data_IF_785663964760
#
_entry.id   IF_785663964760
#
_cell.length_a   1.000
_cell.length_b   1.000
_cell.length_c   1.000
_cell.angle_alpha   90.00
_cell.angle_beta   90.00
_cell.angle_gamma   90.00
#
_symmetry.space_group_name_H-M   'P 1'
#
loop_
_entity.id
_entity.type
_entity.pdbx_description
1 polymer ?
#
# COMPACT_ATOMS: atom_id res chain seq x y z
N UNK A 1 19.55 4.62 16.46
CA UNK A 1 18.66 3.88 16.08
C UNK A 1 17.26 4.77 15.25
N UNK A 2 16.75 4.39 14.89
CA UNK A 2 15.43 5.25 13.79
C UNK A 2 14.31 4.23 14.69
N UNK A 3 13.21 4.92 14.43
CA UNK A 3 11.97 3.63 14.81
C UNK A 3 11.82 2.96 13.87
N UNK A 4 10.89 2.18 14.14
CA UNK A 4 10.01 1.06 13.45
C UNK A 4 8.60 2.10 13.37
N UNK A 5 7.81 2.53 11.91
CA UNK A 5 6.73 2.45 11.52
C UNK A 5 6.16 1.18 10.67
N UNK A 6 4.96 0.89 11.56
CA UNK A 6 4.09 -0.35 10.81
C UNK A 6 3.23 0.33 10.07
N UNK A 7 2.65 -0.38 9.05
CA UNK A 7 1.19 0.04 8.31
C UNK A 7 0.85 -1.23 7.87
N UNK A 8 -0.48 -1.55 8.56
CA UNK A 8 -1.13 -2.89 8.97
C UNK A 8 -2.38 -2.72 7.66
N UNK A 9 -2.50 -3.27 6.42
CA UNK A 9 -3.52 -2.57 5.39
C UNK A 9 -4.23 -4.18 5.32
N UNK A 10 -5.51 -3.99 6.05
CA UNK A 10 -6.59 -5.14 6.15
C UNK A 10 -7.95 -5.46 5.03
N UNK A 11 -7.47 -6.78 4.50
CA UNK A 11 -8.75 -7.27 3.39
C UNK A 11 -10.12 -6.60 3.75
N UNK A 12 -10.97 -6.43 3.03
CA UNK A 12 -12.16 -5.92 2.59
C UNK A 12 -12.81 -7.11 2.78
N UNK A 13 -14.33 -7.14 2.88
CA UNK A 13 -14.96 -8.26 2.71
C UNK A 13 -15.29 -9.19 3.69
N UNK A 14 -13.90 -9.37 4.99
CA UNK A 14 -14.16 -10.00 5.77
C UNK A 14 -15.84 -9.53 7.25
N UNK A 15 -16.16 -10.67 6.98
CA UNK A 15 -16.96 -10.59 8.59
C UNK A 15 -16.72 -9.41 9.55
N UNK A 16 -17.48 -8.57 10.33
CA UNK A 16 -16.66 -7.39 11.40
C UNK A 16 -15.94 -8.26 12.01
N UNK A 17 -16.09 -9.67 12.92
CA UNK A 17 -15.60 -10.35 13.55
C UNK A 17 -14.97 -11.26 13.41
N UNK A 18 -14.43 -11.28 11.97
CA UNK A 18 -12.97 -12.56 11.43
C UNK A 18 -12.31 -11.71 11.85
N UNK A 19 -10.83 -12.54 12.47
CA UNK A 19 -9.31 -12.29 12.91
C UNK A 19 -8.89 -12.92 11.69
N UNK A 20 -8.27 -11.80 10.85
CA UNK A 20 -7.29 -12.09 9.54
C UNK A 20 -6.06 -11.89 10.28
N UNK A 21 -4.64 -12.40 9.48
CA UNK A 21 -3.59 -12.53 10.36
C UNK A 21 -2.88 -11.20 10.62
N UNK A 22 -3.76 -9.93 9.26
CA UNK A 22 -3.12 -8.73 10.21
C UNK A 22 -3.68 -8.12 10.86
N UNK A 23 -5.24 -8.52 11.21
CA UNK A 23 -5.76 -7.93 12.74
C UNK A 23 -5.15 -8.66 14.07
N UNK A 24 -4.46 -10.33 13.89
CA UNK A 24 -3.90 -10.66 14.96
C UNK A 24 -2.89 -9.69 15.03
N UNK A 25 -1.84 -9.90 13.92
CA UNK A 25 -0.75 -8.99 13.89
C UNK A 25 -0.90 -7.28 14.67
N UNK A 26 -1.63 -6.96 14.16
CA UNK A 26 -1.77 -5.32 15.44
C UNK A 26 -2.56 -6.11 16.42
N UNK A 27 -3.24 -6.60 17.21
CA UNK A 27 -3.18 -6.82 18.28
C UNK A 27 -1.87 -7.14 19.32
N UNK A 28 -0.92 -8.04 18.28
CA UNK A 28 -0.17 -8.66 19.22
C UNK A 28 1.35 -7.66 18.72
N UNK A 29 1.37 -6.46 18.14
CA UNK A 29 2.05 -5.28 17.87
C UNK A 29 1.67 -4.20 19.20
N UNK A 30 2.97 -4.29 20.34
CA UNK A 30 2.80 -3.02 21.33
C UNK A 30 3.61 -2.11 20.95
N UNK A 31 2.65 -1.08 21.04
CA UNK A 31 3.09 0.24 20.69
C UNK A 31 4.02 0.55 21.59
N UNK A 32 4.82 0.83 21.63
CA UNK A 32 6.31 1.60 22.37
C UNK A 32 6.91 2.75 21.74
N UNK A 33 6.25 3.68 22.81
CA UNK A 33 6.44 5.34 22.61
C UNK A 33 8.21 5.24 22.11
N UNK A 34 8.26 5.94 21.05
CA UNK A 34 9.66 6.26 20.51
C UNK A 34 9.95 5.44 19.89
N UNK A 35 9.71 4.03 19.79
CA UNK A 35 10.73 2.93 19.22
C UNK A 35 9.73 2.44 17.99
N UNK A 36 8.39 2.45 18.17
CA UNK A 36 7.64 1.71 17.25
C UNK A 36 6.06 2.43 17.12
N UNK A 37 5.28 2.84 16.01
CA UNK A 37 4.34 3.32 15.80
C UNK A 37 3.67 2.47 14.73
N UNK A 38 2.20 2.00 15.24
CA UNK A 38 1.59 0.94 13.99
C UNK A 38 0.07 1.89 13.69
N UNK A 39 0.00 1.65 12.44
CA UNK A 39 -1.41 2.19 11.54
C UNK A 39 -2.13 0.94 11.53
N UNK A 40 -3.15 0.45 12.27
CA UNK A 40 -3.97 -0.52 11.44
C UNK A 40 -5.30 0.56 10.59
N UNK A 41 -5.02 -0.12 9.37
CA UNK A 41 -6.07 0.62 8.43
C UNK A 41 -7.01 -0.68 8.07
N UNK A 42 -8.37 0.12 9.15
CA UNK A 42 -9.67 -0.83 9.15
C UNK A 42 -10.48 -1.12 7.30
N UNK A 43 -10.86 -2.33 7.48
CA UNK A 43 -11.75 -2.83 6.23
C UNK A 43 -12.48 -1.99 6.40
N UNK A 44 -13.06 -2.09 4.32
CA UNK A 44 -14.30 -1.22 3.78
C UNK A 44 -15.55 -2.18 4.92
N UNK A 45 -16.44 -1.11 5.45
CA UNK A 45 -17.63 -1.86 5.99
C UNK A 45 -18.74 -2.08 4.72
N UNK A 46 -19.37 -3.12 5.05
CA UNK A 46 -20.12 -3.19 4.31
C UNK A 46 -21.79 -2.06 4.48
N UNK A 47 -21.57 -1.64 5.81
CA UNK A 47 -22.40 -0.86 5.96
C UNK A 47 -21.94 0.70 5.82
N UNK A 48 -20.48 1.27 5.43
CA UNK A 48 -20.30 2.27 4.30
C UNK A 48 -21.12 2.40 3.16
N UNK A 49 -21.27 0.97 2.29
CA UNK A 49 -22.01 0.63 1.10
C UNK A 49 -23.18 0.29 1.45
N UNK A 50 -23.91 0.66 1.31
CA UNK A 50 -25.29 0.34 1.70
C UNK A 50 -25.95 -0.43 0.45
N UNK A 51 -26.87 -1.57 0.95
CA UNK A 51 -26.92 -2.59 -0.24
C UNK A 51 -25.87 -3.59 -0.68
N UNK A 52 -26.37 -4.78 -1.07
CA UNK A 52 -24.97 -5.97 -1.93
C UNK A 52 -25.02 -5.97 -2.84
N UNK A 53 -25.71 -4.88 -3.75
CA UNK A 53 -25.50 -4.58 -5.22
C UNK A 53 -24.07 -3.39 -5.45
N UNK A 54 -22.68 -3.87 -4.97
CA UNK A 54 -21.80 -3.21 -5.84
C UNK A 54 -22.20 -1.86 -6.64
N UNK A 55 -21.86 -0.52 -5.57
CA UNK A 55 -21.65 0.70 -6.42
C UNK A 55 -20.11 1.07 -6.73
N UNK A 56 -19.35 0.25 -7.90
CA UNK A 56 -18.33 0.12 -7.43
C UNK A 56 -17.25 1.46 -7.38
N UNK A 57 -17.68 2.72 -7.92
CA UNK A 57 -17.02 3.63 -7.74
C UNK A 57 -16.72 4.31 -6.31
N UNK A 58 -17.38 3.80 -5.36
CA UNK A 58 -17.37 3.81 -3.84
C UNK A 58 -16.31 2.68 -3.06
N UNK A 59 -16.51 1.82 -4.04
CA UNK A 59 -15.19 0.85 -3.69
C UNK A 59 -13.74 1.17 -4.06
N UNK A 60 -13.93 2.36 -5.08
CA UNK A 60 -12.40 2.50 -5.78
C UNK A 60 -12.12 3.56 -4.90
N UNK A 61 -13.24 4.59 -4.64
CA UNK A 61 -12.74 6.01 -3.98
C UNK A 61 -12.42 5.05 -2.58
N UNK A 62 -13.09 4.30 -1.89
CA UNK A 62 -12.82 3.77 -0.39
C UNK A 62 -10.86 3.25 -0.53
N UNK A 63 -11.16 2.35 -1.41
CA UNK A 63 -9.45 1.91 -1.67
C UNK A 63 -8.30 3.14 -1.59
N UNK A 64 -8.60 4.16 -2.51
CA UNK A 64 -7.68 5.00 -3.03
C UNK A 64 -7.75 6.25 -1.86
N UNK A 65 -9.06 6.30 -0.48
CA UNK A 65 -8.56 7.02 0.80
C UNK A 65 -7.82 6.18 1.33
N UNK A 66 -7.65 4.50 1.30
CA UNK A 66 -6.96 3.93 2.66
C UNK A 66 -5.43 4.01 1.98
N UNK A 67 -4.64 3.98 0.73
CA UNK A 67 -3.79 3.74 0.13
C UNK A 67 -2.72 5.79 0.89
N UNK A 68 -4.07 6.14 0.60
CA UNK A 68 -3.60 7.83 1.06
C UNK A 68 -3.44 8.29 2.60
N UNK A 69 -4.15 7.18 2.65
CA UNK A 69 -4.39 7.46 4.79
C UNK A 69 -3.40 6.34 5.14
N UNK A 70 -2.97 5.33 4.73
CA UNK A 70 -1.29 5.03 5.10
C UNK A 70 -0.36 5.51 4.65
N UNK A 71 0.04 6.30 3.68
CA UNK A 71 0.83 7.15 2.65
C UNK A 71 1.13 8.43 3.78
N UNK A 72 -0.14 8.99 4.46
CA UNK A 72 -0.09 10.03 5.40
C UNK A 72 0.15 9.81 6.52
N UNK A 73 0.00 8.64 6.69
CA UNK A 73 0.61 8.32 8.40
C UNK A 73 1.85 8.60 8.10
N UNK A 74 2.43 7.52 7.05
CA UNK A 74 4.11 7.41 6.86
C UNK A 74 4.74 8.80 6.96
N UNK A 75 4.62 9.90 6.14
CA UNK A 75 4.59 10.75 5.67
C UNK A 75 4.93 11.87 7.22
N UNK A 76 4.00 11.72 7.60
CA UNK A 76 3.82 12.32 9.05
C UNK A 76 4.07 11.94 10.18
N UNK A 77 4.86 10.68 10.55
CA UNK A 77 5.66 10.20 11.70
C UNK A 77 6.80 9.59 10.93
N UNK A 78 7.37 9.86 9.86
CA UNK A 78 8.73 9.58 9.06
C UNK A 78 9.73 10.33 9.77
N UNK A 79 10.81 9.83 10.34
CA UNK A 79 12.31 10.81 10.10
C UNK A 79 12.84 9.90 9.72
N UNK A 80 14.22 10.77 8.84
CA UNK A 80 15.74 9.82 8.23
C UNK A 80 16.15 9.20 9.18
N UNK A 81 15.89 7.89 9.12
CA UNK A 81 16.81 6.78 9.39
C UNK A 81 15.70 5.71 10.18
N UNK A 82 14.42 6.72 9.83
CA UNK A 82 13.24 4.90 10.53
C UNK A 82 12.95 4.28 9.15
N UNK A 83 12.85 2.76 10.01
CA UNK A 83 12.33 1.90 9.06
C UNK A 83 11.00 1.53 8.64
N UNK A 84 10.59 1.36 7.55
CA UNK A 84 9.06 1.01 7.44
C UNK A 84 8.60 -0.59 7.31
N UNK A 85 7.77 -0.95 7.71
CA UNK A 85 7.26 -2.31 8.04
C UNK A 85 5.83 -2.06 7.29
N UNK A 86 5.69 -2.61 6.34
CA UNK A 86 4.15 -2.71 5.41
C UNK A 86 3.63 -3.74 5.08
N UNK A 87 2.32 -4.42 5.76
CA UNK A 87 1.63 -5.54 5.44
C UNK A 87 0.06 -5.10 5.36
N UNK A 88 0.00 -6.40 4.20
CA UNK A 88 -1.73 -6.18 4.03
C UNK A 88 -2.00 -7.78 3.32
N UNK A 89 -3.50 -7.99 3.52
CA UNK A 89 -3.97 -8.90 3.09
C UNK A 89 -5.09 -9.08 2.16
N UNK A 90 -4.88 -10.00 1.35
CA UNK A 90 -6.54 -9.47 0.40
C UNK A 90 -6.18 -8.18 -0.67
N UNK A 91 -7.37 -7.36 -0.51
CA UNK A 91 -7.45 -6.11 -0.97
C UNK A 91 -6.42 -5.02 -0.42
N UNK A 92 -6.29 -5.29 1.10
CA UNK A 92 -5.07 -4.69 1.95
C UNK A 92 -3.61 -4.80 1.48
N UNK A 93 -3.19 -6.26 0.31
CA UNK A 93 -2.30 -6.60 -0.16
C UNK A 93 -2.29 -5.87 -1.59
N UNK A 94 -3.16 -5.20 -1.92
CA UNK A 94 -2.59 -4.42 -2.87
C UNK A 94 -2.29 -3.07 -2.33
N UNK A 95 -3.43 -2.64 -1.31
CA UNK A 95 -2.89 -1.19 -0.61
C UNK A 95 -1.87 -1.36 -0.13
N UNK A 96 -1.16 -2.69 0.58
CA UNK A 96 0.35 -2.11 1.15
C UNK A 96 1.64 -1.84 -0.06
N UNK A 97 1.15 -3.01 -1.21
CA UNK A 97 1.64 -2.57 -2.62
C UNK A 97 1.74 -0.98 -3.04
N UNK A 98 0.59 -0.71 -3.43
CA UNK A 98 0.46 0.47 -4.03
C UNK A 98 1.29 1.57 -2.80
N UNK A 99 1.07 1.90 -1.28
CA UNK A 99 2.06 2.63 -0.50
C UNK A 99 3.43 2.30 -0.83
N UNK A 100 3.74 0.97 -0.94
CA UNK A 100 5.47 1.07 -1.45
C UNK A 100 5.48 1.76 -2.59
N UNK A 101 4.57 1.49 -3.79
CA UNK A 101 4.78 2.25 -5.11
C UNK A 101 5.13 3.60 -5.17
N UNK A 102 3.97 4.48 -3.88
CA UNK A 102 3.93 5.80 -3.54
C UNK A 102 5.40 6.20 -3.22
N UNK A 103 5.79 5.30 -2.47
CA UNK A 103 7.01 5.83 -1.81
C UNK A 103 8.28 5.75 -2.82
N UNK A 104 8.06 4.44 -3.79
CA UNK A 104 9.29 4.57 -5.01
C UNK A 104 9.05 5.56 -5.73
N UNK A 105 8.06 6.12 -6.10
CA UNK A 105 7.58 7.21 -6.68
C UNK A 105 7.37 8.35 -6.72
N UNK A 106 7.33 8.70 -5.48
CA UNK A 106 7.15 10.13 -4.79
C UNK A 106 8.49 10.34 -3.64
N UNK A 107 8.49 9.11 -3.32
CA UNK A 107 9.98 9.61 -1.86
C UNK A 107 9.08 9.44 -0.46
N UNK A 108 9.21 10.44 0.70
CA UNK A 108 8.98 10.58 1.57
C UNK A 108 8.57 11.83 1.80
N UNK A 109 7.52 12.32 2.09
CA UNK A 109 7.14 13.72 1.83
C UNK A 109 7.47 14.27 2.79
N UNK A 110 8.97 15.48 2.77
CA UNK A 110 8.95 16.33 3.59
C UNK A 110 7.66 17.18 4.56
N UNK A 111 7.20 17.09 5.56
CA UNK A 111 6.38 17.56 5.88
C UNK A 111 6.57 18.12 7.54
N UNK A 112 6.56 19.49 8.00
CA UNK A 112 7.11 20.20 9.01
C UNK A 112 5.96 20.33 9.91
N UNK A 113 6.60 21.06 11.27
CA UNK A 113 4.99 21.55 12.20
C UNK A 113 4.30 22.74 11.97
N UNK A 114 5.04 23.55 10.67
CA UNK A 114 3.82 24.36 10.34
C UNK A 114 2.83 23.99 9.17
N UNK A 115 3.28 22.46 8.53
CA UNK A 115 1.65 22.42 8.28
C UNK A 115 0.61 22.02 8.53
N UNK A 116 -0.94 22.68 8.10
CA UNK A 116 -1.94 22.20 8.34
C UNK A 116 -2.41 20.76 8.39
N UNK A 117 -3.40 19.98 8.55
CA UNK A 117 -3.82 19.13 8.20
C UNK A 117 -4.29 18.84 6.57
N UNK A 118 -5.37 19.81 6.65
CA UNK A 118 -5.55 20.38 4.98
C UNK A 118 -3.88 20.44 3.98
N UNK A 119 -3.21 20.74 4.10
CA UNK A 119 -2.07 21.14 3.41
C UNK A 119 -1.32 19.87 3.26
N UNK A 120 -1.12 18.95 4.33
CA UNK A 120 -0.82 17.38 4.08
C UNK A 120 -1.65 16.68 3.03
N UNK A 121 -3.01 16.87 3.05
CA UNK A 121 -4.12 16.34 2.41
C UNK A 121 -4.07 16.63 1.03
N UNK A 122 -3.85 17.40 0.90
CA UNK A 122 -3.26 18.53 -0.83
C UNK A 122 -1.64 17.86 -1.27
N UNK A 123 -0.96 17.61 -0.21
CA UNK A 123 0.55 17.41 -1.28
C UNK A 123 0.68 15.65 -1.21
N UNK A 124 -0.24 14.71 -0.39
CA UNK A 124 -0.44 13.45 -0.27
C UNK A 124 -1.45 13.22 -1.82
N UNK A 125 -2.23 13.87 -2.09
CA UNK A 125 -3.17 14.20 -3.45
C UNK A 125 -2.26 14.43 -4.37
N UNK A 126 -1.53 14.90 -4.44
CA UNK A 126 -0.66 15.40 -5.48
C UNK A 126 0.51 14.01 -5.55
N UNK A 127 0.95 13.93 -4.39
CA UNK A 127 1.52 12.58 -4.79
C UNK A 127 0.82 11.23 -5.05
N UNK A 128 0.05 11.17 -4.88
CA UNK A 128 -1.25 9.81 -5.44
C UNK A 128 -1.58 9.97 -6.72
N UNK A 129 -1.12 11.55 -6.98
CA UNK A 129 -2.29 11.50 -8.64
C UNK A 129 -0.79 11.23 -9.63
N UNK A 130 0.47 11.86 -9.25
CA UNK A 130 1.67 11.23 -10.12
C UNK A 130 1.47 9.72 -10.03
N UNK A 131 1.28 9.22 -8.52
CA UNK A 131 1.62 7.67 -8.75
C UNK A 131 0.58 6.81 -9.64
N UNK A 132 -0.61 7.72 -10.06
CA UNK A 132 -1.43 6.98 -10.63
C UNK A 132 -1.52 7.62 -12.12
N UNK A 133 -0.67 8.38 -12.36
CA UNK A 133 -0.78 8.89 -13.70
C UNK A 133 -0.17 8.41 -14.90
N UNK A 134 -0.53 7.58 -15.55
CA UNK A 134 -0.09 6.45 -16.77
C UNK A 134 0.77 7.02 -17.78
N UNK A 135 0.75 8.34 -17.49
CA UNK A 135 2.20 9.15 -18.47
C UNK A 135 3.18 8.99 -17.89
N UNK A 136 4.38 8.37 -19.14
CA UNK A 136 5.80 7.85 -18.99
C UNK A 136 6.44 8.71 -18.36
N UNK A 137 6.60 10.00 -18.16
CA UNK A 137 7.16 11.40 -17.43
C UNK A 137 7.33 10.78 -15.70
N UNK A 138 6.03 10.32 -15.56
CA UNK A 138 5.68 10.06 -14.04
C UNK A 138 5.85 8.09 -14.04
N UNK A 139 6.74 7.47 -14.76
CA UNK A 139 7.23 5.93 -14.54
C UNK A 139 8.11 6.12 -13.33
N UNK A 140 8.50 4.91 -12.87
CA UNK A 140 9.10 4.84 -11.47
C UNK A 140 10.65 5.52 -11.74
N UNK A 141 10.90 5.62 -13.13
CA UNK A 141 12.02 5.96 -13.52
C UNK A 141 11.97 7.59 -14.32
N UNK A 142 10.85 8.27 -14.55
CA UNK A 142 10.75 9.74 -15.49
C UNK A 142 10.47 10.62 -14.56
N UNK A 143 11.09 11.28 -15.39
CA UNK A 143 11.62 12.78 -14.94
C UNK A 143 10.85 13.27 -13.85
N UNK A 144 9.64 13.40 -14.24
CA UNK A 144 8.01 14.16 -12.73
C UNK A 144 8.46 13.20 -11.96
N UNK A 145 8.29 11.99 -11.82
CA UNK A 145 8.64 11.45 -10.76
C UNK A 145 10.04 12.29 -10.12
N UNK A 146 10.97 11.83 -10.67
CA UNK A 146 12.35 12.56 -9.82
C UNK A 146 12.20 13.77 -9.63
N UNK A 147 11.67 14.88 -10.73
CA UNK A 147 11.64 16.32 -9.86
C UNK A 147 10.82 16.39 -8.67
N UNK A 148 9.62 15.98 -8.46
CA UNK A 148 8.81 15.43 -7.54
C UNK A 148 9.53 15.40 -5.98
N UNK A 149 10.31 14.05 -6.13
CA UNK A 149 10.90 13.79 -5.16
C UNK A 149 11.91 14.89 -4.82
N UNK A 150 12.87 15.56 -5.59
CA UNK A 150 13.80 16.26 -5.52
C UNK A 150 13.14 17.55 -4.75
N UNK A 151 11.94 18.25 -4.81
CA UNK A 151 11.31 19.14 -4.70
C UNK A 151 10.99 19.06 -2.97
N UNK A 152 9.82 17.60 -3.14
CA UNK A 152 9.15 17.71 -1.79
C UNK A 152 9.60 16.38 -0.75
N UNK A 153 10.28 15.78 -0.90
CA UNK A 153 10.96 14.69 -0.61
C UNK A 153 11.93 14.71 -0.01
N UNK A 154 12.43 13.41 1.54
CA UNK A 154 13.54 12.82 2.03
C UNK A 154 14.45 12.67 0.57
N UNK A 155 15.78 13.19 0.87
CA UNK A 155 16.33 12.84 -0.31
C UNK A 155 16.83 10.93 -0.34
N UNK A 156 17.15 10.41 -1.41
CA UNK A 156 17.12 8.58 -1.25
C UNK A 156 18.29 8.86 -0.19
N UNK A 157 18.21 7.14 0.00
CA UNK A 157 19.12 6.63 1.92
C UNK A 157 19.80 5.48 0.46
N UNK A 158 21.05 5.29 1.36
CA UNK A 158 21.27 4.46 0.56
C UNK A 158 20.87 3.11 0.99
N UNK A 159 19.80 3.46 1.95
CA UNK A 159 19.72 1.66 2.50
C UNK A 159 17.97 1.98 2.30
N UNK A 160 17.63 0.19 1.97
CA UNK A 160 16.04 0.38 1.64
C UNK A 160 14.97 1.14 2.65
N UNK A 161 14.60 1.98 2.27
CA UNK A 161 13.04 2.87 3.05
C UNK A 161 12.27 2.00 3.69
N UNK A 162 11.58 0.72 2.68
CA UNK A 162 10.95 -0.47 3.51
C UNK A 162 11.79 -1.33 4.08
N UNK A 163 11.76 -1.65 5.42
CA UNK A 163 12.21 -2.47 6.07
C UNK A 163 11.61 -4.36 5.21
N UNK A 164 10.62 -4.10 5.76
CA UNK A 164 9.55 -5.58 5.08
C UNK A 164 7.97 -5.31 4.63
N UNK A 165 7.78 -6.13 3.34
CA UNK A 165 6.83 -6.35 3.10
C UNK A 165 5.82 -7.21 2.85
N UNK A 166 5.13 -7.72 3.82
CA UNK A 166 4.40 -8.70 3.96
C UNK A 166 3.14 -8.87 3.65
N UNK A 167 2.92 -9.37 2.65
CA UNK A 167 1.75 -10.05 1.62
C UNK A 167 1.12 -11.23 1.93
N UNK A 168 -0.08 -11.90 1.92
CA UNK A 168 -1.36 -12.46 2.06
C UNK A 168 -1.92 -12.54 1.00
N UNK A 169 -2.34 -13.58 0.21
CA UNK A 169 -3.28 -13.43 -0.82
C UNK A 169 -3.96 -12.13 -1.85
N UNK A 170 -2.29 -11.67 -2.41
CA UNK A 170 -2.88 -10.66 -2.55
C UNK A 170 -3.93 -10.18 -4.40
N UNK A 171 -4.75 -9.91 -3.98
CA UNK A 171 -5.51 -9.70 -5.27
C UNK A 171 -6.12 -8.28 -5.70
N UNK A 172 -6.81 -8.39 -7.10
CA UNK A 172 -6.93 -6.74 -7.78
C UNK A 172 -5.58 -6.15 -8.96
N UNK A 173 -5.27 -7.50 -9.92
CA UNK A 173 -4.43 -7.31 -11.28
C UNK A 173 -6.02 -7.65 -11.87
N UNK A 174 -6.56 -8.29 -11.89
CA UNK A 174 -7.66 -9.18 -12.72
C UNK A 174 -9.19 -9.00 -12.01
N UNK A 175 -8.57 -9.03 -10.56
CA UNK A 175 -9.63 -10.24 -9.96
C UNK A 175 -11.17 -9.32 -9.36
N UNK A 176 -11.00 -8.31 -9.32
CA UNK A 176 -12.28 -7.53 -9.48
C UNK A 176 -12.66 -6.77 -9.98
N UNK A 177 -13.64 -6.70 -10.88
CA UNK A 177 -14.48 -5.81 -12.21
C UNK A 177 -15.06 -4.59 -11.30
N UNK A 178 -14.78 -3.59 -11.61
CA UNK A 178 -14.78 -2.20 -11.20
C UNK A 178 -15.67 -1.52 -12.52
N UNK A 179 -17.13 -1.62 -12.15
CA UNK A 179 -17.78 -0.99 -13.36
C UNK A 179 -17.67 0.82 -13.33
N UNK A 180 -17.09 1.78 -14.17
CA UNK A 180 -16.72 3.16 -14.22
C UNK A 180 -18.45 3.55 -15.26
N UNK A 181 -19.17 4.10 -14.69
CA UNK A 181 -20.02 4.95 -15.10
C UNK A 181 -19.93 5.72 -16.45
N UNK A 182 -20.10 5.15 -17.48
CA UNK A 182 -19.16 5.99 -18.49
C UNK A 182 -18.07 5.14 -19.37
N UNK A 183 -17.15 4.33 -18.78
CA UNK A 183 -16.22 3.82 -19.19
C UNK A 183 -15.98 2.59 -19.19
N UNK A 184 -17.22 1.53 -18.09
CA UNK A 184 -17.45 0.05 -18.54
C UNK A 184 -16.59 -0.71 -17.72
N UNK A 185 -16.30 -1.95 -17.25
CA UNK A 185 -15.43 -2.64 -16.56
C UNK A 185 -13.93 -2.06 -16.77
N UNK A 186 -13.43 -1.42 -15.50
CA UNK A 186 -12.03 -1.34 -15.66
C UNK A 186 -11.62 -2.00 -14.37
N UNK A 187 -10.13 -2.74 -14.25
CA UNK A 187 -9.91 -3.74 -13.55
C UNK A 187 -8.86 -2.48 -12.85
N UNK A 188 -8.89 -2.53 -11.03
CA UNK A 188 -7.58 -1.92 -10.97
C UNK A 188 -6.10 -2.75 -10.87
N UNK A 189 -5.78 -1.99 -11.71
CA UNK A 189 -4.26 -2.42 -11.92
C UNK A 189 -3.41 -2.10 -11.21
N UNK A 190 -2.48 -3.23 -10.91
CA UNK A 190 -0.78 -2.69 -10.26
C UNK A 190 -0.23 -1.78 -11.20
N UNK A 191 0.09 -0.47 -10.16
CA UNK A 191 1.29 -0.21 -11.27
C UNK A 191 2.55 -0.91 -11.60
N UNK A 192 3.32 -1.79 -10.55
CA UNK A 192 4.41 -2.21 -10.92
C UNK A 192 3.74 -3.75 -10.05
N UNK A 193 4.11 -5.09 -10.93
CA UNK A 193 4.40 -6.08 -10.67
C UNK A 193 5.62 -6.59 -9.81
N UNK A 194 6.39 -6.08 -9.80
CA UNK A 194 8.48 -6.90 -9.70
C UNK A 194 8.33 -5.28 -8.13
N UNK A 195 8.92 -6.06 -7.25
CA UNK A 195 9.21 -5.72 -6.13
C UNK A 195 10.32 -4.42 -5.96
N UNK A 196 9.96 -3.00 -5.68
CA UNK A 196 11.12 -2.54 -5.65
C UNK A 196 12.02 -2.74 -5.23
N UNK A 197 13.28 -1.71 -5.09
CA UNK A 197 14.69 -2.09 -4.70
C UNK A 197 14.72 -1.08 -3.21
N UNK A 198 13.51 -0.45 -3.09
CA UNK A 198 13.38 0.40 -1.83
C UNK A 198 12.94 -0.57 -0.86
N UNK A 199 12.68 -1.81 -1.48
CA UNK A 199 12.26 -2.76 -0.03
C UNK A 199 12.97 -3.59 0.02
N UNK A 200 13.77 -3.74 1.38
CA UNK A 200 14.81 -4.86 2.03
C UNK A 200 14.95 -6.09 1.79
N UNK A 201 13.09 -6.63 2.58
CA UNK A 201 12.45 -7.93 2.29
C UNK A 201 11.25 -7.69 2.08
N UNK A 202 10.74 -9.07 1.12
CA UNK A 202 9.63 -8.79 0.50
C UNK A 202 8.70 -10.53 0.80
N UNK A 203 8.14 -10.74 1.28
CA UNK A 203 7.19 -11.67 1.84
C UNK A 203 6.02 -12.18 1.10
N UNK A 204 5.81 -12.88 0.31
CA UNK A 204 4.28 -13.47 -0.43
C UNK A 204 3.71 -14.20 0.16
N UNK A 205 2.41 -14.73 1.07
CA UNK A 205 2.23 -15.89 1.08
C UNK A 205 0.69 -16.14 -0.26
N UNK A 206 0.57 -17.04 -0.52
CA UNK A 206 -0.11 -17.41 -1.71
C UNK A 206 -1.10 -18.70 -0.91
N UNK A 207 -2.68 -18.54 -1.02
CA UNK A 207 -3.79 -20.01 -1.09
C UNK A 207 -3.71 -20.85 -1.63
N UNK A 208 -3.31 -22.47 -1.98
CA UNK A 208 -3.00 -22.96 -3.09
C UNK A 208 -4.27 -23.27 -3.82
N UNK A 209 -5.44 -23.60 -3.21
CA UNK A 209 -6.47 -24.18 -3.32
C UNK A 209 -7.48 -22.89 -3.67
N UNK A 210 -7.17 -21.56 -3.68
CA UNK A 210 -8.75 -20.58 -4.03
C UNK A 210 -8.37 -21.13 -5.77
N UNK A 211 -9.81 -20.93 -5.99
CA UNK A 211 -10.23 -21.10 -7.23
C UNK A 211 -11.19 -20.45 -8.00
N UNK A 212 -11.76 -19.50 -7.06
CA UNK A 212 -12.18 -18.66 -7.84
C UNK A 212 -11.68 -17.54 -8.45
N UNK A 213 -12.43 -17.22 -9.85
CA UNK A 213 -11.85 -16.38 -11.13
C UNK A 213 -11.63 -15.07 -10.22
N UNK A 214 -12.63 -14.83 -9.60
CA UNK A 214 -12.47 -13.31 -9.53
C UNK A 214 -11.26 -13.07 -8.36
N UNK A 215 -10.39 -13.92 -7.64
CA UNK A 215 -9.73 -14.55 -6.39
C UNK A 215 -8.19 -14.99 -7.28
N UNK A 216 -8.10 -14.74 -8.18
CA UNK A 216 -6.68 -14.76 -9.05
C UNK A 216 -5.11 -14.06 -8.12
N UNK A 217 -4.81 -15.06 -7.64
CA UNK A 217 -3.31 -14.45 -6.72
C UNK A 217 -2.28 -13.56 -8.07
N UNK A 218 -2.17 -12.31 -7.17
CA UNK A 218 -0.72 -11.20 -7.90
C UNK A 218 -0.12 -11.18 -7.30
N UNK A 219 0.99 -11.98 -8.09
CA UNK A 219 2.29 -12.91 -7.90
C UNK A 219 2.92 -11.23 -7.59
N UNK A 220 4.10 -11.47 -6.40
CA UNK A 220 5.37 -10.42 -6.57
C UNK A 220 6.47 -10.97 -7.37
N UNK A 221 6.72 -9.98 -8.38
CA UNK A 221 7.65 -10.41 -9.18
C UNK A 221 9.38 -9.88 -8.70
N UNK A 222 10.26 -10.72 -8.92
CA UNK A 222 11.48 -10.70 -8.06
C UNK A 222 11.99 -9.45 -8.53
N UNK A 223 13.12 -8.31 -8.16
CA UNK A 223 13.41 -7.56 -8.88
C UNK A 223 15.29 -7.87 -8.72
N UNK A 224 15.95 -7.65 -10.10
CA UNK A 224 17.38 -8.07 -10.60
C UNK A 224 18.70 -7.51 -9.49
N UNK A 225 18.15 -6.48 -8.45
CA UNK A 225 19.35 -5.87 -7.80
C UNK A 225 19.15 -6.12 -6.43
N UNK A 226 18.79 -7.29 -6.15
CA UNK A 226 19.62 -8.53 -5.05
C UNK A 226 18.53 -8.03 -3.36
N UNK A 227 17.35 -7.68 -3.89
CA UNK A 227 16.66 -7.59 -2.83
C UNK A 227 16.15 -9.06 -2.33
N UNK A 228 16.03 -9.15 -0.91
CA UNK A 228 15.76 -10.50 0.08
C UNK A 228 14.57 -11.11 -0.38
N UNK A 229 13.94 -11.34 -1.21
CA UNK A 229 12.65 -11.93 -1.76
C UNK A 229 12.34 -13.45 -1.29
N UNK A 230 11.28 -13.05 -0.80
CA UNK A 230 10.57 -14.51 -0.81
C UNK A 230 9.18 -15.24 -0.86
N UNK A 231 8.97 -16.30 -1.96
CA UNK A 231 7.37 -16.37 -1.68
C UNK A 231 7.35 -17.71 -1.04
N UNK A 232 6.18 -17.66 -0.26
CA UNK A 232 5.72 -19.07 0.39
C UNK A 232 4.33 -19.82 -0.26
N UNK A 233 4.53 -20.84 -0.29
CA UNK A 233 3.33 -21.36 -1.05
C UNK A 233 2.67 -22.29 0.16
N UNK A 234 1.33 -21.73 0.69
CA UNK A 234 0.77 -23.05 1.76
C UNK A 234 -0.72 -23.43 1.14
N UNK A 235 -0.73 -24.43 2.04
CA UNK A 235 -1.64 -25.13 1.93
C UNK A 235 -3.13 -24.28 2.65
N UNK A 236 -4.25 -24.15 1.93
CA UNK A 236 -5.18 -22.86 2.79
C UNK A 236 -6.31 -23.46 2.01
#
# INVERSE_FOLDING_TARGET
MGKNIVVLCDGTWNNPNSRTNVFVLSEELIEQDYKQHVKYIVRVGANEIGLPFIIDGAIALSLDNKIKEGYKYIVTNYNPGDDLWIFGFSRGAYTARCIAGMIRNCGILKIDRSFTSEQIDKRVDMAYDIYRDRNSIYDLDGNGSDEFKKAFSYPDTEKPLVKFLGLWDTVGAHGLPGYVIGEGFKYLEFYDQVVSNIVNFACQTLAIHERRSFFEPCHILPNSSGTGESLFLFKG
#
